data_IF_232143997082
#
_entry.id   IF_232143997082
#
_cell.length_a   1.000
_cell.length_b   1.000
_cell.length_c   1.000
_cell.angle_alpha   90.00
_cell.angle_beta   90.00
_cell.angle_gamma   90.00
#
_symmetry.space_group_name_H-M   'P 1'
#
loop_
_entity.id
_entity.type
_entity.pdbx_description
1 polymer ?
#
# COMPACT_ATOMS: atom_id res chain seq x y z
N UNK A 1 10.07 12.87 5.84
CA UNK A 1 8.78 11.86 5.74
C UNK A 1 8.34 10.81 4.52
N UNK A 2 7.38 10.45 4.86
CA UNK A 2 7.24 10.10 3.16
C UNK A 2 6.40 10.90 2.50
N UNK A 3 5.49 12.14 3.20
CA UNK A 3 4.62 12.51 2.23
C UNK A 3 5.73 13.51 1.85
N UNK A 4 6.92 14.14 2.18
CA UNK A 4 7.76 15.00 1.99
C UNK A 4 8.17 14.91 0.63
N UNK A 5 8.44 13.26 0.38
CA UNK A 5 8.44 12.99 -0.84
C UNK A 5 7.93 12.34 -1.70
N UNK A 6 6.78 12.77 -1.55
CA UNK A 6 6.11 12.38 -2.46
C UNK A 6 6.04 13.16 -4.13
N UNK A 7 6.16 14.25 -4.34
CA UNK A 7 6.64 14.76 -5.42
C UNK A 7 7.54 14.28 -6.28
N UNK A 8 8.82 13.96 -5.60
CA UNK A 8 9.78 13.30 -5.89
C UNK A 8 9.85 12.28 -6.36
N UNK A 9 9.19 11.22 -5.71
CA UNK A 9 9.03 9.74 -5.86
C UNK A 9 8.14 9.77 -7.12
N UNK A 10 6.45 11.03 -7.04
CA UNK A 10 5.72 10.66 -8.05
C UNK A 10 6.92 11.19 -9.19
N UNK A 11 7.60 12.21 -9.39
CA UNK A 11 8.22 12.58 -10.62
C UNK A 11 9.12 11.53 -11.27
N UNK A 12 9.66 11.14 -10.68
CA UNK A 12 10.55 9.61 -10.82
C UNK A 12 9.92 7.98 -11.68
N UNK A 13 8.61 8.24 -10.85
CA UNK A 13 7.35 7.07 -11.38
C UNK A 13 6.81 7.25 -12.75
N UNK A 14 6.63 8.72 -12.90
CA UNK A 14 5.71 9.33 -13.92
C UNK A 14 6.70 9.62 -14.95
N UNK A 15 7.92 9.26 -14.90
CA UNK A 15 9.07 9.53 -15.94
C UNK A 15 9.10 11.33 -16.18
N UNK A 16 9.41 11.81 -14.93
CA UNK A 16 9.32 13.28 -15.25
C UNK A 16 8.55 14.03 -15.22
N UNK A 17 7.14 13.55 -15.37
CA UNK A 17 5.74 14.75 -15.37
C UNK A 17 5.61 15.42 -13.86
N UNK A 18 5.32 16.49 -13.78
CA UNK A 18 4.93 17.30 -12.52
C UNK A 18 3.78 16.68 -11.77
N UNK A 19 3.79 16.85 -10.55
CA UNK A 19 3.02 16.73 -9.88
C UNK A 19 1.43 17.66 -10.13
N UNK A 20 1.88 18.89 -10.71
CA UNK A 20 1.38 19.84 -10.79
C UNK A 20 -0.24 19.21 -12.19
N UNK A 21 0.46 18.36 -12.96
CA UNK A 21 -0.27 17.55 -13.33
C UNK A 21 -1.75 17.37 -13.37
N UNK A 22 -1.93 16.68 -12.00
CA UNK A 22 -3.30 16.10 -10.94
C UNK A 22 -4.14 17.58 -10.67
N UNK A 23 -3.19 18.58 -10.69
CA UNK A 23 -4.22 19.88 -10.31
C UNK A 23 -4.94 20.92 -11.53
N UNK A 24 -4.16 21.13 -12.37
CA UNK A 24 -4.62 21.33 -13.66
C UNK A 24 -5.36 20.48 -14.56
N UNK A 25 -5.27 19.59 -14.45
CA UNK A 25 -5.86 18.33 -15.37
C UNK A 25 -4.69 17.46 -16.76
N UNK A 26 -3.96 18.41 -16.80
CA UNK A 26 -3.05 18.06 -18.34
C UNK A 26 -1.34 18.99 -17.72
N UNK A 27 -0.53 18.66 -18.45
CA UNK A 27 0.47 19.50 -18.61
C UNK A 27 0.92 18.95 -20.06
N UNK A 28 2.45 20.15 -20.67
CA UNK A 28 3.03 19.91 -22.18
C UNK A 28 4.36 18.86 -21.11
N UNK A 29 4.60 17.92 -22.40
CA UNK A 29 6.26 17.47 -22.07
C UNK A 29 6.47 17.10 -23.28
N UNK A 30 7.83 17.46 -23.84
CA UNK A 30 7.96 18.08 -25.13
C UNK A 30 7.66 18.33 -25.98
N UNK A 31 6.72 19.17 -25.89
CA UNK A 31 5.24 19.66 -27.45
C UNK A 31 4.79 18.75 -27.27
N UNK A 32 4.37 17.79 -26.34
CA UNK A 32 2.94 16.83 -26.44
C UNK A 32 1.96 17.19 -25.00
N UNK A 33 0.59 17.18 -25.19
CA UNK A 33 -0.06 17.61 -24.22
C UNK A 33 -0.16 16.36 -23.71
N UNK A 34 -0.52 15.78 -22.55
CA UNK A 34 -0.51 14.79 -21.64
C UNK A 34 -1.43 14.98 -20.14
N UNK A 35 -2.18 14.23 -20.44
CA UNK A 35 -2.66 14.01 -19.10
C UNK A 35 -2.97 12.73 -18.00
N UNK A 36 -3.36 12.58 -16.73
CA UNK A 36 -3.27 11.35 -16.41
C UNK A 36 -4.94 11.00 -16.20
N UNK A 37 -5.08 9.61 -16.68
CA UNK A 37 -6.73 9.30 -16.79
C UNK A 37 -6.92 8.11 -14.86
N UNK A 38 -7.60 8.39 -14.41
CA UNK A 38 -7.61 7.48 -13.06
C UNK A 38 -8.55 6.11 -13.57
N UNK A 39 -7.54 5.52 -13.65
CA UNK A 39 -8.29 4.01 -13.95
C UNK A 39 -9.27 3.31 -12.72
N UNK A 40 -9.62 4.37 -11.52
CA UNK A 40 -10.55 3.69 -10.39
C UNK A 40 -11.33 5.03 -10.25
N UNK A 41 -12.79 4.78 -9.80
CA UNK A 41 -13.11 6.21 -9.01
C UNK A 41 -12.96 6.53 -7.79
N UNK A 42 -12.54 4.74 -7.57
CA UNK A 42 -11.80 4.59 -5.68
C UNK A 42 -10.97 3.38 -5.38
N UNK A 43 -9.91 3.56 -5.13
CA UNK A 43 -9.41 2.35 -4.98
C UNK A 43 -9.99 1.55 -3.41
N UNK A 44 -10.11 0.05 -3.72
CA UNK A 44 -10.65 -0.95 -2.76
C UNK A 44 -9.06 -1.06 -2.15
N UNK A 45 -9.07 -1.38 -0.51
CA UNK A 45 -8.08 -1.37 0.37
C UNK A 45 -8.38 -2.60 1.07
N UNK A 46 -8.32 -3.45 1.65
CA UNK A 46 -8.10 -4.47 2.29
C UNK A 46 -7.26 -4.91 3.28
N UNK A 47 -6.84 -4.37 4.46
CA UNK A 47 -5.65 -4.14 5.41
C UNK A 47 -5.55 -5.50 5.99
N UNK A 48 -4.39 -6.35 6.32
CA UNK A 48 -4.57 -7.02 7.04
C UNK A 48 -4.33 -6.23 8.94
N UNK A 49 -4.08 -7.30 9.72
CA UNK A 49 -3.90 -6.80 11.15
C UNK A 49 -2.48 -6.68 11.25
N UNK A 50 -1.36 -7.50 11.02
CA UNK A 50 0.08 -7.71 11.23
C UNK A 50 1.22 -6.63 11.21
N UNK A 51 0.78 -5.32 10.62
CA UNK A 51 2.10 -4.24 10.62
C UNK A 51 0.82 -3.09 10.05
N UNK A 52 1.22 -1.87 11.27
CA UNK A 52 0.85 -0.47 10.34
C UNK A 52 1.99 0.01 8.96
N UNK A 53 3.00 -1.11 8.77
CA UNK A 53 3.50 -0.27 7.80
C UNK A 53 2.68 -0.56 6.31
N UNK A 54 1.93 -1.47 6.21
CA UNK A 54 1.14 -1.58 5.54
C UNK A 54 0.37 -0.70 4.63
N UNK A 55 0.70 0.52 5.81
CA UNK A 55 -0.34 1.44 5.49
C UNK A 55 0.03 2.70 4.37
N UNK A 56 1.44 2.22 4.07
CA UNK A 56 2.67 3.21 3.26
C UNK A 56 2.05 3.13 1.84
N UNK A 57 1.55 1.51 1.72
CA UNK A 57 1.28 1.58 0.47
C UNK A 57 0.00 1.95 -0.53
N UNK A 58 -1.45 2.34 0.49
CA UNK A 58 -2.47 3.08 0.05
C UNK A 58 -2.05 4.52 0.12
N UNK A 59 -1.33 5.16 1.15
CA UNK A 59 -1.51 6.61 1.57
C UNK A 59 -1.51 7.58 -0.28
N UNK A 60 0.00 7.09 -0.69
CA UNK A 60 0.20 7.85 -2.26
C UNK A 60 -1.22 8.21 -2.91
N UNK A 61 -2.39 7.33 -2.89
CA UNK A 61 -3.67 7.43 -3.34
C UNK A 61 -4.39 8.83 -3.33
N UNK A 62 -4.27 9.36 -2.07
CA UNK A 62 -4.79 10.58 -1.81
C UNK A 62 -3.62 11.63 -2.53
N UNK A 63 -2.58 11.77 -2.33
CA UNK A 63 -1.72 12.54 -3.63
C UNK A 63 -2.15 12.56 -5.09
N UNK A 64 -2.25 11.25 -5.44
CA UNK A 64 -3.18 10.76 -6.54
C UNK A 64 -4.05 11.51 -7.12
N UNK A 65 -4.56 12.18 -5.90
CA UNK A 65 -5.96 12.80 -5.86
C UNK A 65 -7.34 11.22 -6.50
N UNK A 66 -7.11 10.37 -5.73
CA UNK A 66 -7.72 8.79 -5.73
C UNK A 66 -8.14 8.46 -4.10
N UNK A 67 -10.00 8.98 -4.32
CA UNK A 67 -10.62 8.27 -3.16
C UNK A 67 -10.11 6.92 -2.76
N UNK A 68 -10.08 6.43 -1.86
CA UNK A 68 -10.09 5.41 -0.40
C UNK A 68 -11.45 4.26 0.00
N UNK A 69 -11.87 3.15 -0.05
CA UNK A 69 -12.25 2.66 0.33
C UNK A 69 -11.58 1.82 0.99
N UNK A 70 -11.77 1.61 2.52
CA UNK A 70 -11.06 1.03 2.92
C UNK A 70 -11.63 0.27 4.11
N UNK A 71 -11.41 -1.17 4.13
CA UNK A 71 -11.29 -1.92 5.44
C UNK A 71 -10.04 -2.70 6.06
N UNK A 72 -10.23 -2.15 7.00
CA UNK A 72 -8.67 -2.27 8.24
C UNK A 72 -9.12 -3.87 8.15
N UNK A 73 -7.77 -4.30 8.92
CA UNK A 73 -7.79 -5.40 9.80
C UNK A 73 -8.59 -5.80 10.93
N UNK A 74 -9.37 -6.85 11.51
CA UNK A 74 -10.31 -6.87 12.02
C UNK A 74 -9.17 -6.83 13.68
N UNK A 75 -8.52 -7.27 13.93
CA UNK A 75 -7.49 -6.80 15.01
C UNK A 75 -6.63 -5.65 15.27
N UNK A 76 -6.26 -4.56 14.19
CA UNK A 76 -5.74 -3.65 14.50
C UNK A 76 -6.75 -2.85 13.42
N UNK A 77 -7.79 -1.96 13.64
CA UNK A 77 -8.80 -0.92 12.66
C UNK A 77 -7.82 -0.07 13.22
N UNK A 78 -7.31 0.80 14.04
CA UNK A 78 -7.01 1.60 14.67
C UNK A 78 -5.71 2.77 13.98
N UNK A 79 -5.08 2.24 13.42
CA UNK A 79 -4.06 2.55 12.44
C UNK A 79 -4.25 3.64 11.22
N UNK A 80 -5.06 2.64 10.27
CA UNK A 80 -5.53 3.51 9.12
C UNK A 80 -6.41 4.17 9.31
N UNK A 81 -7.34 4.58 10.76
CA UNK A 81 -8.64 5.09 11.05
C UNK A 81 -7.55 6.86 11.67
N UNK A 82 -6.37 6.44 12.44
CA UNK A 82 -5.77 7.55 12.70
C UNK A 82 -5.06 8.15 11.45
N UNK A 83 -4.73 7.86 10.80
CA UNK A 83 -3.77 8.43 9.26
C UNK A 83 -5.01 8.57 8.56
N UNK A 84 -6.33 8.28 8.53
CA UNK A 84 -7.47 9.33 8.20
C UNK A 84 -7.53 10.52 8.67
N UNK A 85 -7.76 10.40 9.88
CA UNK A 85 -8.59 12.00 10.89
C UNK A 85 -6.86 12.74 10.57
N UNK A 86 -5.89 12.05 10.34
CA UNK A 86 -4.25 12.76 10.14
C UNK A 86 -4.45 13.51 9.27
N UNK A 87 -4.97 12.97 8.01
CA UNK A 87 -5.22 13.50 6.58
C UNK A 87 -6.44 14.80 6.64
N UNK A 88 -7.38 13.86 7.39
CA UNK A 88 -8.58 15.63 7.10
C UNK A 88 -8.35 16.61 8.45
N UNK A 89 -7.90 16.41 9.36
CA UNK A 89 -7.38 17.28 10.18
C UNK A 89 -6.35 18.38 8.97
N UNK A 90 -5.65 17.95 8.38
CA UNK A 90 -4.83 18.19 7.44
C UNK A 90 -5.13 19.24 6.28
N UNK A 91 -6.62 19.03 6.32
CA UNK A 91 -7.35 19.97 5.17
C UNK A 91 -7.73 18.76 4.05
N UNK A 92 -7.44 17.64 3.73
CA UNK A 92 -7.92 17.02 3.12
C UNK A 92 -9.36 16.20 2.93
N UNK A 93 -10.46 16.18 1.95
CA UNK A 93 -11.74 16.23 2.08
C UNK A 93 -11.82 15.23 2.62
N UNK A 94 -12.81 15.15 3.79
CA UNK A 94 -13.42 13.87 4.46
C UNK A 94 -14.01 12.91 3.55
N UNK A 95 -14.64 13.26 2.41
CA UNK A 95 -15.33 12.44 1.32
C UNK A 95 -14.27 11.65 0.50
N UNK A 96 -13.17 11.68 0.71
CA UNK A 96 -12.00 10.78 -0.28
C UNK A 96 -11.55 9.99 1.13
N UNK A 97 -12.15 9.50 1.78
CA UNK A 97 -11.79 8.22 2.49
C UNK A 97 -13.54 7.74 3.00
N UNK A 98 -13.46 6.41 3.21
CA UNK A 98 -14.45 5.49 3.71
C UNK A 98 -14.06 4.20 4.15
N UNK A 99 -14.21 4.35 5.16
CA UNK A 99 -13.67 3.83 6.38
C UNK A 99 -14.99 2.47 6.84
N UNK A 100 -14.86 1.51 6.58
CA UNK A 100 -15.79 -0.16 6.61
C UNK A 100 -15.05 -1.50 7.60
N UNK A 101 -15.10 -1.38 8.93
CA UNK A 101 -14.62 -2.13 9.95
C UNK A 101 -15.98 -3.28 9.27
N UNK A 102 -15.79 -4.41 8.80
CA UNK A 102 -16.32 -5.09 8.04
C UNK A 102 -15.95 -6.89 8.11
N UNK A 103 -16.40 -7.94 8.05
CA UNK A 103 -16.40 -9.09 7.87
C UNK A 103 -16.12 -9.42 6.22
N UNK A 104 -15.69 -10.35 6.33
CA UNK A 104 -15.33 -10.65 5.29
C UNK A 104 -16.10 -10.81 3.62
N UNK A 105 -17.81 -10.67 3.56
CA UNK A 105 -18.40 -10.24 2.91
C UNK A 105 -18.46 -8.63 2.69
N UNK A 106 -17.63 -7.89 3.82
CA UNK A 106 -17.43 -6.43 3.27
C UNK A 106 -16.05 -6.03 2.29
N UNK A 107 -15.07 -7.56 2.05
CA UNK A 107 -13.98 -7.14 1.45
C UNK A 107 -14.87 -7.67 0.31
N UNK A 108 -15.93 -8.81 0.19
CA UNK A 108 -16.16 -9.02 -1.45
C UNK A 108 -17.09 -7.95 -1.68
N UNK A 109 -17.42 -7.56 -1.14
CA UNK A 109 -18.42 -6.12 -1.89
C UNK A 109 -17.53 -4.86 -2.11
N UNK A 110 -16.03 -5.04 -1.20
CA UNK A 110 -15.11 -3.60 -2.05
C UNK A 110 -14.58 -3.84 -3.14
N UNK A 111 -14.37 -5.55 -3.28
CA UNK A 111 -13.67 -6.49 -4.93
C UNK A 111 -14.54 -6.44 -5.50
N UNK A 112 -15.90 -5.90 -5.29
CA UNK A 112 -17.15 -6.04 -6.88
C UNK A 112 -16.95 -5.08 -7.18
N UNK A 113 -16.64 -3.11 -6.42
CA UNK A 113 -17.22 -2.17 -6.64
C UNK A 113 -16.11 -1.61 -7.00
N UNK A 114 -14.80 -1.58 -7.18
CA UNK A 114 -13.86 -1.13 -6.89
C UNK A 114 -13.20 -1.53 -8.66
N UNK A 115 -12.84 -0.92 -9.13
CA UNK A 115 -12.42 -1.11 -10.45
C UNK A 115 -10.93 -1.53 -9.96
N UNK A 116 -10.07 -0.95 -8.99
CA UNK A 116 -8.56 -1.62 -8.49
C UNK A 116 -8.80 -2.03 -6.86
N UNK A 117 -8.43 -2.68 -6.30
CA UNK A 117 -8.23 -2.98 -5.18
C UNK A 117 -6.89 -3.07 -5.16
N UNK A 118 -6.15 -2.95 -3.55
CA UNK A 118 -5.33 -3.56 -3.18
C UNK A 118 -5.49 -4.49 -1.66
N UNK A 119 -5.34 -5.81 -1.83
CA UNK A 119 -6.00 -7.01 -1.17
C UNK A 119 -4.65 -7.59 -0.26
N UNK A 120 -4.54 -7.54 0.74
CA UNK A 120 -3.90 -8.03 1.91
C UNK A 120 -4.34 -9.49 2.50
N UNK A 121 -3.83 -10.67 2.20
CA UNK A 121 -4.71 -11.95 2.72
C UNK A 121 -3.06 -13.22 2.62
N UNK A 122 -3.85 -14.71 3.29
CA UNK A 122 -2.69 -15.49 3.39
C UNK A 122 -2.95 -16.34 1.92
N UNK A 123 -1.83 -16.94 1.57
CA UNK A 123 -2.21 -18.14 0.25
C UNK A 123 -3.38 -18.49 -0.22
N UNK A 124 -4.19 -18.73 0.50
CA UNK A 124 -5.77 -18.72 -0.21
C UNK A 124 -6.73 -17.84 -0.59
N UNK A 125 -6.08 -16.75 0.30
CA UNK A 125 -7.04 -15.65 -0.61
C UNK A 125 -6.13 -14.53 -1.96
N UNK A 126 -4.41 -15.06 -1.90
CA UNK A 126 -3.55 -15.08 -2.51
C UNK A 126 -4.42 -15.64 -3.53
N UNK A 127 -4.24 -17.31 -3.80
CA UNK A 127 -4.69 -18.03 -4.73
C UNK A 127 -6.05 -17.69 -5.93
N UNK A 128 -7.17 -16.97 -4.57
CA UNK A 128 -8.30 -16.94 -5.01
C UNK A 128 -8.47 -15.53 -6.28
N UNK A 129 -7.27 -14.56 -6.03
CA UNK A 129 -7.32 -13.30 -6.69
C UNK A 129 -6.55 -13.30 -7.55
N UNK A 130 -5.38 -14.17 -7.49
CA UNK A 130 -3.85 -13.48 -8.61
C UNK A 130 -3.97 -14.32 -9.61
N UNK A 131 -5.12 -14.29 -10.40
CA UNK A 131 -5.49 -14.10 -11.98
C UNK A 131 -6.36 -12.38 -11.96
N UNK A 132 -6.85 -11.80 -10.97
CA UNK A 132 -8.10 -10.75 -11.54
C UNK A 132 -6.50 -9.58 -11.52
N UNK A 133 -6.78 -8.81 -12.83
CA UNK A 133 -5.72 -7.79 -12.84
C UNK A 133 -6.37 -6.40 -12.11
N UNK A 134 -7.56 -6.25 -11.90
CA UNK A 134 -8.24 -5.60 -11.19
C UNK A 134 -7.36 -5.39 -9.75
N UNK A 135 -7.18 -6.47 -9.05
CA UNK A 135 -6.68 -6.69 -7.77
C UNK A 135 -4.94 -7.05 -7.41
N UNK A 136 -4.41 -5.98 -6.82
CA UNK A 136 -3.31 -5.94 -6.38
C UNK A 136 -3.14 -6.61 -5.12
N UNK A 137 -2.55 -7.88 -5.09
CA UNK A 137 -2.43 -8.84 -4.17
C UNK A 137 -0.95 -9.15 -3.78
N UNK A 138 -1.25 -8.90 -1.95
CA UNK A 138 -0.15 -9.06 -1.09
C UNK A 138 -0.31 -10.47 -0.37
N UNK A 139 0.38 -11.26 -0.40
CA UNK A 139 0.59 -12.28 0.31
C UNK A 139 1.61 -12.48 1.26
N UNK A 140 1.93 -13.84 1.54
CA UNK A 140 3.06 -13.70 2.94
C UNK A 140 4.47 -13.53 2.39
N UNK A 141 5.06 -12.52 2.80
CA UNK A 141 6.62 -12.06 3.05
C UNK A 141 7.20 -13.38 2.73
N UNK A 142 7.99 -13.32 1.60
CA UNK A 142 9.46 -14.94 1.66
C UNK A 142 10.57 -14.39 1.32
N UNK A 143 10.99 -13.49 2.09
CA UNK A 143 12.36 -12.64 2.62
C UNK A 143 13.18 -13.94 2.67
N UNK A 144 14.21 -13.84 2.35
CA UNK A 144 15.33 -14.95 2.52
C UNK A 144 16.86 -14.22 3.40
N UNK A 145 17.59 -14.69 4.06
CA UNK A 145 18.63 -14.30 4.78
C UNK A 145 19.69 -15.04 4.10
N UNK A 146 20.81 -15.16 2.82
CA UNK A 146 21.44 -15.65 2.13
C UNK A 146 23.04 -15.39 2.76
N UNK A 147 23.82 -16.71 3.24
CA UNK A 147 24.41 -16.51 3.59
C UNK A 147 25.88 -16.95 2.48
N UNK A 148 26.81 -16.32 1.71
CA UNK A 148 27.78 -16.10 0.59
C UNK A 148 28.80 -16.91 1.24
N UNK A 149 29.71 -17.66 0.11
CA UNK A 149 30.99 -18.38 0.59
C UNK A 149 31.60 -17.86 1.85
N UNK A 150 31.86 -16.43 1.41
CA UNK A 150 32.51 -16.07 2.17
C UNK A 150 32.59 -15.74 3.65
N UNK A 151 31.33 -15.74 4.08
CA UNK A 151 30.64 -15.89 5.46
C UNK A 151 30.11 -16.87 5.81
N UNK A 152 29.54 -17.95 5.16
CA UNK A 152 28.88 -19.09 5.48
C UNK A 152 29.31 -20.22 7.10
N UNK A 153 30.70 -19.93 7.14
CA UNK A 153 31.62 -20.67 8.52
C UNK A 153 31.41 -19.83 9.60
N UNK A 154 31.11 -18.68 8.93
CA UNK A 154 31.14 -17.57 10.08
C UNK A 154 30.14 -17.57 10.83
N UNK A 155 28.53 -18.20 10.34
CA UNK A 155 27.32 -17.53 10.07
C UNK A 155 27.06 -17.59 11.88
N UNK A 156 27.75 -18.14 12.98
CA UNK A 156 27.35 -18.02 14.46
C UNK A 156 27.49 -16.58 14.86
N UNK A 157 28.33 -16.20 14.17
CA UNK A 157 28.53 -14.80 14.78
C UNK A 157 27.59 -13.56 14.23
N UNK A 158 27.01 -14.04 13.00
CA UNK A 158 25.70 -13.41 12.61
C UNK A 158 24.34 -14.10 13.38
N UNK A 159 24.27 -14.74 14.29
CA UNK A 159 22.93 -15.08 15.17
C UNK A 159 22.30 -13.79 15.85
N UNK A 160 22.39 -13.01 16.48
CA UNK A 160 21.79 -12.04 16.80
C UNK A 160 21.38 -11.46 15.79
N UNK A 161 22.17 -11.32 14.68
CA UNK A 161 21.38 -10.63 13.53
C UNK A 161 20.37 -11.30 12.78
N UNK A 162 20.25 -12.57 12.91
CA UNK A 162 19.84 -13.54 12.46
C UNK A 162 18.27 -14.01 13.30
N UNK A 163 18.80 -13.94 14.24
CA UNK A 163 17.38 -13.69 15.73
C UNK A 163 16.54 -12.26 15.64
N UNK A 164 17.15 -11.35 15.93
CA UNK A 164 16.56 -9.66 15.82
C UNK A 164 15.63 -9.62 14.14
N UNK A 165 16.28 -9.99 13.27
CA UNK A 165 15.67 -9.92 11.93
C UNK A 165 14.23 -11.27 11.73
N UNK A 166 14.16 -12.38 12.58
CA UNK A 166 13.11 -13.05 12.68
C UNK A 166 11.85 -13.09 13.94
N UNK A 167 12.18 -12.31 14.89
CA UNK A 167 11.87 -12.24 15.66
C UNK A 167 11.22 -10.75 15.76
N UNK A 168 11.27 -9.67 14.74
CA UNK A 168 11.17 -8.84 14.65
C UNK A 168 9.78 -8.43 14.40
N UNK A 169 9.21 -7.38 15.67
CA UNK A 169 7.67 -7.47 15.89
C UNK A 169 6.66 -8.42 15.86
N UNK A 170 7.67 -9.38 16.88
CA UNK A 170 6.87 -10.81 17.04
C UNK A 170 7.03 -12.01 16.24
N UNK A 171 7.80 -11.87 15.11
CA UNK A 171 7.35 -12.68 14.09
C UNK A 171 6.77 -12.35 13.08
N UNK A 172 5.78 -11.02 13.00
CA UNK A 172 4.53 -10.44 12.16
C UNK A 172 4.63 -9.66 11.10
N UNK A 173 5.97 -9.22 11.09
CA UNK A 173 6.59 -8.73 9.82
C UNK A 173 6.39 -9.72 8.73
N UNK A 174 6.40 -9.19 7.58
CA UNK A 174 6.49 -9.65 6.14
C UNK A 174 7.41 -9.76 5.36
N UNK A 175 8.50 -10.14 6.42
CA UNK A 175 10.39 -9.92 6.33
C UNK A 175 10.21 -11.71 6.06
#
# INVERSE_FOLDING_TARGET
GVFSEVPTRFKGLSRGLSPEVLDKGFTDQHGVRVAFVPTTNALGVILPSNSPAVNALWIPSIAMKTPVILKPGREEPWTPWRIIQAFIKAGAPAEAFSFYPAHHDGSSAIIRNCNRVMLFGGDDTVRQYENDPSVEVHGAGRSKIIFGDDEIENWRDHIDLLVRSISANSGRSCI
#
